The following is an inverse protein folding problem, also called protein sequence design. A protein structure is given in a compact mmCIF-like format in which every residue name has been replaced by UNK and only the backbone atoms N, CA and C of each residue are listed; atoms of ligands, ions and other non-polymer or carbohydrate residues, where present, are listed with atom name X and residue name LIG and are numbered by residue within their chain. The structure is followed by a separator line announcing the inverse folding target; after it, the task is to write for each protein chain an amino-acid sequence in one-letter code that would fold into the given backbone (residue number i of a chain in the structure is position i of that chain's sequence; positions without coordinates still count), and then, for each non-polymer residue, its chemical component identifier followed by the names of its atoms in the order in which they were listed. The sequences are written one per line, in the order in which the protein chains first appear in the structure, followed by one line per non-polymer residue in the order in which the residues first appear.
data_IF_444081918794
#
_entry.id   IF_444081918794
#
_cell.length_a   1.000
_cell.length_b   1.000
_cell.length_c   1.000
_cell.angle_alpha   90.00
_cell.angle_beta   90.00
_cell.angle_gamma   90.00
#
_symmetry.space_group_name_H-M   'P 1'
#
loop_
_entity.id
_entity.type
_entity.pdbx_description
1 polymer ?
#
# COMPACT_ATOMS: atom_id res chain seq x y z
N UNK A 1 -61.78 -20.00 -63.35
CA UNK A 1 -60.80 -18.33 -63.04
C UNK A 1 -59.86 -18.53 -62.51
N UNK A 2 -58.57 -18.63 -63.15
CA UNK A 2 -57.42 -17.84 -62.89
C UNK A 2 -56.25 -18.22 -61.94
N UNK A 3 -54.91 -18.56 -62.07
CA UNK A 3 -54.20 -18.63 -62.94
C UNK A 3 -52.85 -19.71 -62.53
N UNK A 4 -52.47 -20.55 -62.87
CA UNK A 4 -51.20 -21.08 -63.16
C UNK A 4 -49.96 -20.39 -62.84
N UNK A 5 -48.38 -21.04 -62.42
CA UNK A 5 -48.37 -22.59 -63.06
C UNK A 5 -46.85 -22.46 -61.95
N UNK A 6 -46.30 -23.48 -61.93
CA UNK A 6 -45.03 -24.23 -62.55
C UNK A 6 -43.79 -23.46 -62.92
N UNK A 7 -42.67 -24.13 -63.17
CA UNK A 7 -41.89 -25.48 -62.87
C UNK A 7 -40.36 -25.25 -62.55
N UNK A 8 -39.60 -26.51 -62.38
CA UNK A 8 -38.55 -26.97 -62.07
C UNK A 8 -37.65 -26.97 -63.40
N UNK A 9 -36.55 -26.85 -63.94
CA UNK A 9 -35.49 -27.23 -64.26
C UNK A 9 -33.91 -27.38 -64.09
N UNK A 10 -33.30 -28.57 -63.98
CA UNK A 10 -31.98 -28.20 -63.96
C UNK A 10 -31.40 -28.08 -65.40
N UNK A 11 -29.56 -28.42 -65.52
CA UNK A 11 -28.81 -28.84 -66.18
C UNK A 11 -27.13 -28.04 -65.65
N UNK A 12 -26.07 -28.65 -65.67
CA UNK A 12 -25.04 -28.32 -66.56
C UNK A 12 -23.72 -27.75 -65.89
N UNK A 13 -22.96 -28.56 -65.71
CA UNK A 13 -21.35 -28.10 -65.82
C UNK A 13 -21.03 -26.79 -66.80
N UNK A 14 -19.84 -26.13 -66.73
CA UNK A 14 -18.48 -26.06 -66.49
C UNK A 14 -17.77 -25.21 -66.73
N UNK A 15 -16.44 -24.94 -66.74
CA UNK A 15 -15.47 -24.51 -66.17
C UNK A 15 -14.55 -22.97 -66.77
N UNK A 16 -13.87 -21.96 -66.25
CA UNK A 16 -13.15 -21.13 -66.94
C UNK A 16 -11.79 -21.15 -66.09
N UNK A 17 -10.71 -22.06 -66.18
CA UNK A 17 -9.26 -21.54 -66.09
C UNK A 17 -8.51 -20.37 -65.40
N UNK A 18 -7.17 -20.46 -64.88
CA UNK A 18 -6.57 -19.65 -64.13
C UNK A 18 -5.45 -18.97 -65.08
N UNK A 19 -5.19 -17.68 -65.01
CA UNK A 19 -3.67 -16.81 -65.64
C UNK A 19 -2.89 -16.10 -64.36
N UNK A 20 -1.78 -16.34 -64.28
CA UNK A 20 -0.63 -16.20 -63.61
C UNK A 20 -0.68 -14.49 -64.58
N UNK A 21 0.23 -13.55 -63.59
CA UNK A 21 1.50 -12.89 -64.05
C UNK A 21 2.54 -12.33 -63.34
N UNK A 22 3.62 -12.60 -63.09
CA UNK A 22 4.56 -12.23 -62.14
C UNK A 22 4.61 -10.53 -62.79
N UNK A 23 5.39 -9.77 -62.11
CA UNK A 23 6.06 -8.62 -62.26
C UNK A 23 7.17 -8.73 -60.65
N UNK A 24 8.46 -8.85 -60.74
CA UNK A 24 9.19 -8.28 -59.84
C UNK A 24 9.93 -6.91 -60.18
N UNK A 25 10.27 -6.15 -58.82
CA UNK A 25 10.98 -5.14 -58.73
C UNK A 25 11.54 -5.12 -57.00
N UNK A 26 12.60 -4.73 -56.47
CA UNK A 26 13.61 -5.34 -55.83
C UNK A 26 13.85 -5.18 -54.45
N UNK A 27 14.50 -5.78 -53.51
CA UNK A 27 15.13 -6.10 -51.85
C UNK A 27 15.31 -4.50 -51.43
N UNK A 28 14.70 -3.72 -50.33
CA UNK A 28 14.96 -2.96 -50.17
C UNK A 28 15.39 -3.83 -48.46
N UNK A 29 16.03 -4.06 -48.16
CA UNK A 29 16.74 -4.59 -46.57
C UNK A 29 16.58 -3.70 -45.60
N UNK A 30 15.29 -4.03 -45.03
CA UNK A 30 15.48 -2.91 -43.11
C UNK A 30 16.33 -3.28 -42.31
N UNK A 31 17.07 -1.49 -42.06
CA UNK A 31 18.05 -1.51 -41.46
C UNK A 31 17.39 -1.92 -40.01
N UNK A 32 17.47 -3.28 -39.13
CA UNK A 32 17.38 -3.73 -37.99
C UNK A 32 17.91 -2.16 -36.79
N UNK A 33 16.71 -1.70 -36.81
CA UNK A 33 16.36 -0.85 -35.67
C UNK A 33 15.12 -0.82 -35.19
N UNK A 34 14.66 -1.91 -34.16
CA UNK A 34 13.99 -0.96 -33.13
C UNK A 34 13.60 -2.14 -32.50
N UNK A 35 14.39 -2.28 -30.73
CA UNK A 35 14.24 -3.41 -29.91
C UNK A 35 12.37 -3.76 -30.13
N UNK A 36 11.70 -4.93 -29.96
CA UNK A 36 10.29 -4.72 -29.70
C UNK A 36 9.91 -4.04 -28.59
N UNK A 37 9.33 -3.53 -28.24
CA UNK A 37 8.22 -3.21 -26.55
C UNK A 37 8.10 -4.26 -26.24
N UNK A 38 8.54 -4.45 -24.89
CA UNK A 38 8.77 -5.87 -24.26
C UNK A 38 6.94 -6.24 -24.14
N UNK A 39 6.04 -7.13 -25.18
CA UNK A 39 4.48 -7.21 -24.76
C UNK A 39 4.37 -8.15 -23.62
N UNK A 40 3.64 -7.05 -23.07
CA UNK A 40 3.29 -8.05 -21.64
C UNK A 40 2.45 -9.29 -22.38
N UNK A 41 3.05 -10.73 -21.70
CA UNK A 41 3.33 -11.43 -21.33
C UNK A 41 1.38 -11.56 -21.21
N UNK A 42 0.51 -11.98 -22.34
CA UNK A 42 -0.94 -12.24 -22.06
C UNK A 42 -0.79 -13.42 -21.32
N UNK A 43 -0.17 -14.09 -20.97
CA UNK A 43 -0.26 -15.62 -20.02
C UNK A 43 0.95 -15.19 -19.05
N UNK A 44 0.60 -14.34 -17.84
CA UNK A 44 1.62 -14.75 -16.50
C UNK A 44 0.61 -15.90 -16.18
N UNK A 45 1.06 -16.96 -16.13
CA UNK A 45 0.63 -18.04 -15.49
C UNK A 45 0.48 -17.91 -13.70
N UNK A 46 -0.59 -18.26 -12.77
CA UNK A 46 -0.49 -17.72 -11.68
C UNK A 46 0.73 -18.70 -10.71
N UNK A 47 2.12 -19.39 -11.78
CA UNK A 47 3.17 -19.93 -11.12
C UNK A 47 4.14 -18.98 -11.48
N UNK A 48 3.96 -18.07 -12.38
CA UNK A 48 5.45 -16.82 -12.75
C UNK A 48 4.94 -15.48 -11.43
N UNK A 49 6.10 -15.68 -10.68
CA UNK A 49 6.35 -13.95 -9.42
C UNK A 49 6.05 -12.88 -10.35
N UNK A 50 5.01 -12.50 -9.53
CA UNK A 50 5.14 -10.86 -9.88
C UNK A 50 5.76 -10.22 -11.21
N UNK A 51 4.82 -9.90 -11.92
CA UNK A 51 5.48 -9.57 -13.68
C UNK A 51 6.21 -8.10 -13.55
N UNK A 52 7.40 -8.20 -13.51
CA UNK A 52 8.45 -7.18 -13.66
C UNK A 52 8.52 -6.31 -14.37
N UNK A 53 7.71 -6.64 -15.55
CA UNK A 53 7.90 -5.81 -16.80
C UNK A 53 6.45 -5.06 -17.12
N UNK A 54 5.50 -4.77 -16.33
CA UNK A 54 4.26 -3.93 -16.58
C UNK A 54 4.68 -2.63 -17.64
N UNK A 55 4.23 -2.34 -18.81
CA UNK A 55 4.60 -1.67 -19.87
C UNK A 55 4.83 -0.15 -19.40
N UNK A 56 3.75 0.29 -18.46
CA UNK A 56 2.99 1.55 -17.86
C UNK A 56 3.79 2.08 -16.56
N UNK A 57 5.01 1.45 -16.08
CA UNK A 57 6.18 1.21 -15.19
C UNK A 57 7.64 1.97 -16.04
N UNK A 58 8.29 2.85 -15.10
CA UNK A 58 9.23 3.60 -15.56
C UNK A 58 10.71 2.00 -15.25
N UNK A 59 11.56 2.43 -15.91
CA UNK A 59 13.06 2.05 -15.40
C UNK A 59 13.66 1.72 -13.90
N UNK A 60 13.16 2.88 -13.30
CA UNK A 60 13.08 3.11 -11.77
C UNK A 60 12.65 2.08 -11.15
N UNK A 61 11.23 2.10 -11.51
CA UNK A 61 9.98 1.06 -10.74
C UNK A 61 10.48 0.32 -11.19
N UNK A 62 10.92 -0.67 -12.26
CA UNK A 62 11.19 -2.04 -12.61
C UNK A 62 12.23 -2.24 -11.89
N UNK A 63 13.58 -1.49 -12.10
CA UNK A 63 14.71 -2.37 -10.63
C UNK A 63 14.27 -1.91 -9.33
N UNK A 64 13.39 -1.11 -8.60
CA UNK A 64 12.89 -0.98 -7.42
C UNK A 64 11.77 -2.73 -7.05
N UNK A 65 11.20 -2.42 -8.63
CA UNK A 65 10.55 -4.61 -8.23
C UNK A 65 11.62 -5.61 -8.17
N UNK A 66 12.46 -5.61 -9.16
CA UNK A 66 13.11 -6.67 -9.34
C UNK A 66 14.02 -6.53 -7.49
N UNK A 67 14.82 -5.26 -7.68
CA UNK A 67 15.99 -5.70 -5.89
C UNK A 67 14.92 -6.28 -4.75
N UNK A 68 13.80 -5.69 -4.57
CA UNK A 68 12.99 -5.65 -3.57
C UNK A 68 12.33 -7.36 -3.71
N UNK A 69 11.97 -7.71 -4.96
CA UNK A 69 11.63 -9.15 -5.01
C UNK A 69 12.26 -10.16 -5.01
N UNK A 70 13.92 -9.98 -5.22
CA UNK A 70 15.29 -10.70 -4.74
C UNK A 70 14.98 -11.05 -3.23
N UNK A 71 14.78 -9.86 -2.54
CA UNK A 71 15.02 -9.67 -0.97
C UNK A 71 13.77 -10.85 -0.88
N UNK A 72 12.84 -10.64 -0.88
CA UNK A 72 11.47 -11.07 -0.75
C UNK A 72 11.66 -12.58 -0.69
N UNK A 73 12.27 -13.21 -2.02
CA UNK A 73 12.06 -14.74 -2.34
C UNK A 73 12.46 -15.53 -0.85
N UNK A 74 13.28 -14.84 -0.46
CA UNK A 74 14.25 -15.28 1.10
C UNK A 74 12.87 -16.00 2.26
N UNK A 75 11.76 -15.26 1.82
CA UNK A 75 11.00 -15.61 3.10
C UNK A 75 9.56 -16.25 2.60
N UNK A 76 9.22 -17.21 2.87
CA UNK A 76 8.61 -18.31 2.49
C UNK A 76 7.37 -18.00 3.06
N UNK A 77 6.04 -18.63 2.98
CA UNK A 77 4.77 -18.33 3.12
C UNK A 77 4.59 -18.99 4.69
N UNK A 78 5.77 -20.18 5.37
CA UNK A 78 5.75 -20.49 6.57
C UNK A 78 6.65 -19.59 7.50
N UNK A 79 7.48 -19.01 6.98
CA UNK A 79 7.93 -17.78 7.62
C UNK A 79 7.18 -16.37 7.97
N UNK A 80 6.17 -16.34 6.91
CA UNK A 80 5.32 -15.17 7.34
C UNK A 80 3.91 -16.28 8.30
N UNK A 81 3.79 -16.85 8.38
CA UNK A 81 2.84 -17.87 9.09
C UNK A 81 3.24 -18.10 10.68
N UNK A 82 4.83 -18.49 10.56
CA UNK A 82 5.06 -18.34 11.90
C UNK A 82 5.22 -16.65 12.65
N UNK A 83 5.10 -15.85 11.54
CA UNK A 83 5.29 -14.83 11.88
C UNK A 83 4.17 -14.55 13.33
N UNK A 84 3.07 -14.62 12.18
CA UNK A 84 1.81 -14.10 12.10
C UNK A 84 1.40 -14.78 13.54
N UNK A 85 1.59 -16.06 14.01
CA UNK A 85 1.21 -17.00 14.65
C UNK A 85 1.84 -16.81 15.99
N UNK A 86 3.27 -16.17 16.24
CA UNK A 86 3.83 -15.84 17.24
C UNK A 86 3.69 -14.52 17.43
N UNK A 87 3.46 -13.25 16.82
CA UNK A 87 3.20 -12.25 16.63
C UNK A 87 4.32 -11.25 16.91
N UNK A 88 5.54 -11.63 16.17
CA UNK A 88 7.40 -11.71 16.14
C UNK A 88 7.24 -10.84 14.68
N UNK A 89 7.45 -9.62 15.43
CA UNK A 89 8.38 -8.40 14.31
C UNK A 89 9.16 -9.10 13.71
N UNK A 90 9.19 -8.89 11.89
CA UNK A 90 9.90 -9.63 11.10
C UNK A 90 11.15 -9.01 10.65
N UNK A 91 12.42 -9.55 12.07
CA UNK A 91 13.78 -8.63 11.81
C UNK A 91 14.14 -9.00 10.80
N UNK A 92 14.57 -10.71 10.06
CA UNK A 92 14.74 -10.59 9.00
C UNK A 92 14.85 -10.02 7.61
N UNK A 93 13.92 -9.92 7.73
CA UNK A 93 13.25 -9.20 6.39
C UNK A 93 13.40 -7.85 6.37
N UNK A 94 13.23 -7.11 7.62
CA UNK A 94 14.09 -5.57 8.12
C UNK A 94 15.38 -5.33 7.86
N UNK A 95 15.96 -6.19 8.60
CA UNK A 95 17.64 -6.41 8.22
C UNK A 95 17.65 -6.31 6.93
N UNK A 96 17.45 -7.17 6.14
CA UNK A 96 17.89 -7.46 4.89
C UNK A 96 17.59 -6.21 3.99
N UNK A 97 16.47 -5.59 4.22
CA UNK A 97 15.78 -3.72 3.30
C UNK A 97 16.61 -3.03 3.79
N UNK A 98 16.89 -3.04 5.23
CA UNK A 98 17.73 -2.17 5.81
C UNK A 98 19.47 -2.48 4.94
N UNK A 99 20.15 -3.40 4.96
CA UNK A 99 21.61 -3.18 4.54
C UNK A 99 21.82 -2.87 2.76
N UNK A 100 20.60 -3.25 2.42
CA UNK A 100 20.36 -2.96 0.63
C UNK A 100 20.03 -1.19 0.63
N UNK A 101 20.04 -0.36 1.63
CA UNK A 101 19.49 0.88 1.50
C UNK A 101 17.88 1.10 1.88
N UNK A 102 16.54 0.36 1.25
CA UNK A 102 15.63 0.05 1.17
C UNK A 102 14.75 1.13 2.10
N UNK A 103 15.25 1.08 3.18
CA UNK A 103 14.69 1.85 4.61
C UNK A 103 14.64 3.78 4.49
N UNK A 104 15.28 4.11 3.36
CA UNK A 104 15.67 5.52 3.03
C UNK A 104 14.67 5.34 1.81
N UNK A 105 13.92 4.72 1.18
CA UNK A 105 14.17 4.78 -0.37
C UNK A 105 13.24 6.01 -0.55
N UNK A 106 12.58 6.83 0.20
CA UNK A 106 12.24 8.24 -0.32
C UNK A 106 12.67 9.43 0.31
N UNK A 107 14.00 8.76 1.66
CA UNK A 107 14.91 10.08 2.14
C UNK A 107 15.96 10.91 1.27
N UNK A 108 16.69 11.71 1.91
CA UNK A 108 17.74 12.75 0.56
C UNK A 108 18.64 11.74 1.10
N UNK A 109 19.20 11.64 -0.16
CA UNK A 109 20.71 11.24 -0.48
C UNK A 109 21.61 12.14 0.23
N UNK A 110 21.64 13.27 0.94
CA UNK A 110 22.82 13.85 1.50
C UNK A 110 22.77 12.92 3.47
N UNK A 111 21.78 12.23 3.98
CA UNK A 111 21.86 11.44 4.80
C UNK A 111 21.54 9.79 4.44
N UNK A 112 21.95 9.36 2.96
CA UNK A 112 22.26 8.26 2.62
C UNK A 112 20.31 7.64 2.13
N UNK A 113 20.03 8.04 2.16
CA UNK A 113 18.76 7.84 1.83
C UNK A 113 18.78 7.69 -0.17
N UNK A 114 17.62 6.91 -0.75
CA UNK A 114 17.67 7.03 -2.00
C UNK A 114 17.27 8.36 -3.15
N UNK A 115 16.90 8.88 -2.52
CA UNK A 115 15.96 9.93 -2.48
C UNK A 115 14.86 9.91 -4.13
N UNK A 116 13.99 8.75 -4.15
CA UNK A 116 13.18 8.34 -4.95
C UNK A 116 11.59 8.74 -4.52
N UNK A 117 11.06 8.64 -5.32
CA UNK A 117 9.92 9.34 -5.06
C UNK A 117 8.56 8.17 -4.33
N UNK A 118 7.24 8.75 -4.40
CA UNK A 118 6.39 7.93 -3.73
C UNK A 118 5.92 6.65 -4.86
N UNK A 119 6.31 6.83 -6.44
CA UNK A 119 5.66 6.55 -7.07
C UNK A 119 6.72 4.72 -6.96
N UNK A 120 7.71 5.37 -6.96
CA UNK A 120 8.73 3.85 -6.34
C UNK A 120 8.86 2.81 -5.50
N UNK A 121 8.07 4.14 -4.48
CA UNK A 121 7.83 3.13 -2.66
C UNK A 121 6.01 2.25 -2.86
N UNK A 122 5.47 2.87 -4.28
CA UNK A 122 4.50 2.16 -4.21
C UNK A 122 4.49 0.80 -4.67
N UNK A 123 5.26 0.80 -5.31
CA UNK A 123 6.13 -0.38 -6.04
C UNK A 123 7.31 -1.29 -5.03
N UNK A 124 7.86 -0.81 -4.16
CA UNK A 124 8.44 -1.43 -2.90
C UNK A 124 7.49 -1.99 -2.06
N UNK A 125 6.01 -1.77 -1.74
CA UNK A 125 5.33 -1.64 -0.51
C UNK A 125 4.27 -2.94 -1.27
N UNK A 126 4.00 -2.89 -2.52
CA UNK A 126 3.39 -3.65 -2.99
C UNK A 126 4.02 -4.88 -3.49
N UNK A 127 5.50 -4.88 -3.94
CA UNK A 127 5.91 -5.58 -3.84
C UNK A 127 6.09 -6.77 -2.50
N UNK A 128 6.85 -6.10 -1.72
CA UNK A 128 6.70 -6.62 -0.17
C UNK A 128 5.52 -7.46 0.30
N UNK A 129 4.11 -6.57 -0.11
CA UNK A 129 2.94 -7.20 0.44
C UNK A 129 2.65 -8.58 -0.67
N UNK A 130 2.89 -8.52 -1.98
CA UNK A 130 2.49 -8.94 -3.05
C UNK A 130 3.21 -10.35 -3.03
N UNK A 131 4.28 -10.45 -2.35
CA UNK A 131 5.38 -11.74 -2.38
C UNK A 131 4.45 -12.88 -1.78
N UNK A 132 3.64 -12.46 -0.37
CA UNK A 132 3.25 -13.21 0.52
C UNK A 132 2.89 -13.19 1.80
N UNK A 133 3.95 -11.44 1.96
CA UNK A 133 4.60 -10.67 3.51
C UNK A 133 2.93 -10.44 3.51
N UNK A 134 2.40 -10.09 3.13
CA UNK A 134 1.27 -9.13 3.35
C UNK A 134 1.32 -7.45 3.67
N UNK A 135 0.80 -7.03 4.75
CA UNK A 135 0.83 -5.97 5.84
C UNK A 135 1.60 -6.30 6.74
N UNK A 136 1.99 -7.91 7.17
CA UNK A 136 3.05 -8.40 7.81
C UNK A 136 4.50 -7.59 7.68
N UNK A 137 4.74 -7.82 6.13
CA UNK A 137 6.07 -7.37 5.69
C UNK A 137 6.01 -5.60 5.33
N UNK A 138 4.57 -4.88 4.91
CA UNK A 138 5.28 -3.95 4.41
C UNK A 138 5.31 -3.01 5.21
N UNK A 139 4.36 -3.19 6.70
CA UNK A 139 3.89 -2.29 7.37
C UNK A 139 5.29 -2.40 8.61
N UNK A 140 5.98 -3.25 8.24
CA UNK A 140 7.29 -3.05 8.70
C UNK A 140 8.11 -2.18 8.36
N UNK A 141 7.73 -1.29 7.20
CA UNK A 141 9.28 -0.44 7.02
C UNK A 141 8.22 1.11 6.27
N UNK A 142 7.00 0.49 6.22
CA UNK A 142 6.71 1.61 5.37
C UNK A 142 6.36 3.12 6.37
N UNK A 143 6.59 3.29 8.15
CA UNK A 143 6.57 4.45 8.32
C UNK A 143 7.75 5.27 8.62
N UNK A 144 8.67 4.65 8.10
CA UNK A 144 9.76 5.42 7.33
C UNK A 144 9.66 6.16 6.19
N UNK A 145 8.44 5.89 5.44
CA UNK A 145 8.61 6.47 4.09
C UNK A 145 7.46 7.76 4.58
N UNK A 146 5.99 7.83 4.69
CA UNK A 146 5.12 8.64 5.17
C UNK A 146 4.97 9.46 6.60
N UNK A 147 5.24 8.43 7.61
CA UNK A 147 5.82 9.32 8.56
C UNK A 147 6.91 10.01 8.98
N UNK A 148 8.00 9.78 8.16
CA UNK A 148 9.16 10.87 8.43
C UNK A 148 9.18 12.10 7.60
N UNK A 149 8.06 11.89 6.24
CA UNK A 149 8.11 13.33 5.82
C UNK A 149 8.32 14.66 6.50
N UNK A 150 7.29 14.54 7.60
CA UNK A 150 7.68 16.00 8.17
C UNK A 150 8.98 16.04 8.96
N UNK A 151 9.51 15.04 8.89
CA UNK A 151 10.88 15.38 9.50
C UNK A 151 12.16 15.80 8.86
N UNK A 152 12.07 15.50 7.57
CA UNK A 152 12.79 15.51 6.15
C UNK A 152 12.44 16.59 5.82
N UNK A 153 11.28 17.32 5.68
CA UNK A 153 11.01 18.33 4.99
C UNK A 153 11.03 19.52 5.98
N UNK A 154 11.09 19.36 7.25
CA UNK A 154 10.68 20.96 8.21
C UNK A 154 11.25 20.76 9.53
N UNK A 155 12.63 19.40 9.73
CA UNK A 155 13.77 19.25 10.60
C UNK A 155 14.70 20.00 9.90
N UNK A 156 15.22 21.12 11.01
CA UNK A 156 16.67 21.72 10.95
C UNK A 156 17.95 20.48 10.45
N UNK A 157 18.84 20.65 9.92
CA UNK A 157 20.39 20.07 9.82
C UNK A 157 20.49 19.30 10.68
N UNK A 158 20.81 19.93 11.94
CA UNK A 158 21.59 18.86 12.79
C UNK A 158 20.27 18.25 13.39
N UNK A 159 18.85 17.90 13.49
CA UNK A 159 18.04 17.24 13.55
C UNK A 159 17.93 16.26 12.54
N UNK A 160 17.74 16.61 11.19
CA UNK A 160 17.87 15.55 9.81
C UNK A 160 19.04 14.85 10.45
N UNK A 161 20.25 15.26 10.44
CA UNK A 161 21.08 14.41 10.48
C UNK A 161 21.09 13.63 11.65
N UNK A 162 21.17 14.02 13.00
CA UNK A 162 20.37 13.51 13.86
C UNK A 162 19.77 11.88 14.08
N UNK A 163 18.73 12.28 13.10
CA UNK A 163 17.81 11.84 13.11
C UNK A 163 17.54 10.61 11.89
N UNK A 164 17.95 10.81 10.77
CA UNK A 164 17.57 10.35 9.04
C UNK A 164 18.75 9.49 9.45
N UNK A 165 19.29 9.42 9.55
CA UNK A 165 21.17 8.72 9.29
C UNK A 165 20.90 6.96 10.32
N UNK A 166 20.70 7.66 11.54
CA UNK A 166 20.53 6.05 12.03
C UNK A 166 19.48 5.43 11.86
N UNK A 167 18.12 6.16 11.34
CA UNK A 167 17.18 5.32 10.66
C UNK A 167 17.27 4.86 9.49
N UNK A 168 17.31 5.33 8.90
CA UNK A 168 18.13 5.12 7.25
C UNK A 168 18.87 3.59 7.73
N UNK A 169 20.10 3.54 8.54
CA UNK A 169 20.87 2.79 8.51
C UNK A 169 20.40 1.48 9.35
N UNK A 170 19.03 1.46 9.70
CA UNK A 170 18.00 0.33 10.33
C UNK A 170 18.40 0.19 12.09
N UNK A 171 19.30 1.66 12.23
CA UNK A 171 19.53 1.22 13.82
C UNK A 171 18.35 1.80 14.91
N UNK A 172 17.89 3.16 14.27
CA UNK A 172 16.51 3.22 15.09
C UNK A 172 15.31 3.24 14.28
N UNK A 173 14.38 2.74 15.12
CA UNK A 173 12.53 2.47 14.29
C UNK A 173 12.15 3.60 14.87
N UNK A 174 11.08 3.81 14.36
CA UNK A 174 10.34 5.07 14.56
C UNK A 174 8.43 4.69 14.49
N UNK A 175 7.84 5.16 15.38
CA UNK A 175 6.64 4.99 15.66
C UNK A 175 5.45 6.19 15.09
N UNK A 176 4.30 6.35 15.07
CA UNK A 176 3.59 7.63 14.90
C UNK A 176 2.64 7.46 15.78
N UNK A 177 2.59 8.58 16.72
CA UNK A 177 1.78 8.78 17.79
C UNK A 177 0.71 10.02 17.88
N UNK A 178 -0.34 10.22 16.50
CA UNK A 178 -1.35 10.73 16.21
C UNK A 178 -2.91 10.73 17.10
N UNK A 179 -3.51 9.12 16.76
CA UNK A 179 -5.06 8.79 17.17
C UNK A 179 -4.79 8.71 18.64
N UNK A 180 -5.95 9.10 19.30
CA UNK A 180 -6.05 8.53 20.87
C UNK A 180 -7.59 8.12 20.62
N UNK A 181 -7.74 7.76 21.95
CA UNK A 181 -8.97 6.51 22.45
C UNK A 181 -10.31 7.53 22.13
N UNK A 182 -10.38 8.82 22.44
CA UNK A 182 -11.63 9.87 22.05
C UNK A 182 -11.41 10.21 20.78
N UNK A 183 -10.18 10.41 19.85
CA UNK A 183 -10.31 11.07 19.00
C UNK A 183 -9.82 10.29 17.95
N UNK A 184 -10.39 9.85 16.83
CA UNK A 184 -9.17 9.41 15.54
C UNK A 184 -9.47 10.67 14.33
N UNK A 185 -10.58 9.84 13.66
CA UNK A 185 -11.09 10.91 12.72
C UNK A 185 -11.31 12.64 13.05
N UNK A 186 -11.70 13.02 14.36
CA UNK A 186 -11.69 14.00 14.94
C UNK A 186 -10.53 14.49 15.14
N UNK A 187 -9.03 14.41 14.18
CA UNK A 187 -7.64 14.52 14.59
C UNK A 187 -7.16 15.76 15.81
N UNK A 188 -8.42 16.88 15.09
CA UNK A 188 -8.13 18.45 15.59
C UNK A 188 -8.14 18.62 16.91
N UNK A 189 -9.11 17.64 17.34
CA UNK A 189 -9.48 18.06 18.87
C UNK A 189 -9.18 17.08 19.96
N UNK A 190 -7.65 16.51 19.53
CA UNK A 190 -7.23 15.46 20.34
C UNK A 190 -6.71 16.30 21.48
N UNK A 191 -6.19 15.45 22.48
CA UNK A 191 -6.64 15.91 24.29
C UNK A 191 -4.57 15.54 24.80
N UNK A 192 -4.30 15.10 24.02
CA UNK A 192 -2.64 14.63 24.51
C UNK A 192 -2.01 15.83 24.78
N UNK A 193 -1.86 16.85 25.47
CA UNK A 193 -1.08 18.06 25.91
C UNK A 193 0.52 17.88 26.45
N UNK A 194 0.93 19.64 25.73
CA UNK A 194 2.34 19.43 25.98
C UNK A 194 2.03 20.91 26.81
N UNK A 195 3.34 21.11 27.67
CA UNK A 195 3.30 22.52 28.44
C UNK A 195 4.72 21.96 28.58
N UNK A 196 5.49 23.73 27.94
CA UNK A 196 6.99 24.04 27.84
C UNK A 196 7.26 24.59 29.34
N UNK A 197 8.31 23.63 29.98
CA UNK A 197 8.77 23.65 31.36
C UNK A 197 10.48 23.96 30.78
N UNK A 198 11.03 25.26 30.64
CA UNK A 198 12.42 25.91 30.12
C UNK A 198 12.82 25.24 28.87
N UNK A 199 13.90 24.23 29.29
CA UNK A 199 14.10 23.60 28.12
C UNK A 199 13.48 21.68 27.43
N UNK A 200 12.60 21.68 28.06
CA UNK A 200 12.03 20.58 27.87
C UNK A 200 10.21 21.25 28.19
N UNK A 201 9.35 19.90 27.71
CA UNK A 201 7.96 19.69 27.39
C UNK A 201 7.53 18.58 28.31
N UNK A 202 6.77 19.09 28.82
CA UNK A 202 6.14 17.92 29.85
C UNK A 202 4.65 17.87 29.38
N UNK A 203 4.66 16.52 28.60
CA UNK A 203 3.84 15.76 27.89
C UNK A 203 2.74 15.30 28.94
N UNK A 204 1.66 15.15 28.84
CA UNK A 204 0.43 14.04 29.13
C UNK A 204 -0.53 13.75 28.24
N UNK A 205 -1.05 12.70 28.41
CA UNK A 205 -2.12 12.20 27.62
C UNK A 205 -2.00 10.61 27.17
N UNK A 206 -2.89 10.41 26.09
CA UNK A 206 -2.45 8.37 25.87
C UNK A 206 -2.88 8.55 24.13
N UNK A 207 -1.94 8.09 23.78
CA UNK A 207 -2.58 7.50 22.19
C UNK A 207 -2.99 5.97 21.58
N UNK A 208 -3.80 5.67 20.99
CA UNK A 208 -4.03 4.21 20.87
C UNK A 208 -3.51 3.95 19.23
N UNK A 209 -3.42 2.43 19.14
CA UNK A 209 -3.30 2.15 17.30
C UNK A 209 -2.48 2.67 16.69
N UNK A 210 -1.17 2.73 18.13
CA UNK A 210 0.46 2.92 17.57
C UNK A 210 1.07 1.75 17.21
N UNK A 211 1.39 1.93 16.02
CA UNK A 211 1.97 1.15 15.22
C UNK A 211 3.78 0.49 15.59
N UNK A 212 4.25 -0.53 15.55
CA UNK A 212 5.11 -0.86 15.92
C UNK A 212 6.07 0.06 17.10
N UNK A 213 5.20 0.35 18.37
CA UNK A 213 5.66 1.23 19.34
C UNK A 213 6.77 0.30 20.53
N UNK A 214 6.37 -1.53 20.17
CA UNK A 214 7.17 -2.53 20.83
C UNK A 214 8.41 -2.61 20.63
N UNK A 215 9.05 -2.00 19.40
CA UNK A 215 10.38 -2.29 18.78
C UNK A 215 11.02 -0.78 18.78
N UNK A 216 10.49 0.82 18.62
CA UNK A 216 10.57 1.55 18.11
C UNK A 216 11.40 2.23 19.62
N UNK A 217 12.67 2.82 18.70
CA UNK A 217 13.31 3.46 19.66
C UNK A 217 12.83 5.37 20.09
N UNK A 218 12.37 5.49 18.36
CA UNK A 218 11.93 6.85 18.71
C UNK A 218 10.04 7.10 18.22
N UNK A 219 9.99 8.18 18.39
CA UNK A 219 8.19 8.56 18.28
C UNK A 219 8.13 9.99 17.73
N UNK A 220 7.48 9.80 16.41
CA UNK A 220 6.59 11.24 15.60
C UNK A 220 5.50 11.16 16.98
N UNK A 221 5.46 12.36 17.28
CA UNK A 221 4.17 12.32 18.24
C UNK A 221 3.38 13.54 17.83
N UNK A 222 1.91 14.05 18.17
CA UNK A 222 1.16 14.59 17.92
C UNK A 222 0.32 15.47 19.44
N UNK A 223 0.76 16.71 19.48
CA UNK A 223 0.33 16.84 21.34
C UNK A 223 -0.30 18.42 20.87
N UNK A 224 -1.05 19.23 21.79
CA UNK A 224 -1.55 20.14 21.66
C UNK A 224 -0.82 20.86 22.86
N UNK A 225 -0.18 22.37 22.46
CA UNK A 225 0.28 22.96 23.17
C UNK A 225 -0.08 23.93 23.29
N UNK A 226 -1.15 24.41 22.12
CA UNK A 226 -2.14 25.78 22.69
C UNK A 226 -3.56 24.84 23.06
N UNK A 227 -4.16 25.51 24.41
CA UNK A 227 -5.80 25.00 23.80
C UNK A 227 -6.67 25.38 22.95
N UNK A 228 -7.42 24.24 23.00
CA UNK A 228 -8.65 24.51 21.83
C UNK A 228 -9.43 25.99 21.95
N UNK A 229 -9.47 26.55 22.97
CA UNK A 229 -10.62 27.31 23.33
C UNK A 229 -9.15 28.40 23.09
N UNK A 230 -8.62 28.57 22.73
CA UNK A 230 -7.15 29.63 22.78
C UNK A 230 -7.18 29.52 21.22
N UNK A 231 -7.40 29.21 20.13
CA UNK A 231 -7.11 28.95 19.20
C UNK A 231 -8.34 29.55 17.97
N UNK A 232 -8.22 30.30 17.14
CA UNK A 232 -9.10 30.72 15.95
C UNK A 232 -9.65 29.80 14.92
N UNK A 233 -8.06 28.92 15.13
CA UNK A 233 -8.67 27.65 13.67
C UNK A 233 -8.71 26.52 14.62
N UNK A 234 -9.29 25.32 14.92
CA UNK A 234 -8.57 24.27 15.22
C UNK A 234 -7.62 22.78 15.30
N UNK A 235 -7.33 23.98 13.71
CA UNK A 235 -5.96 23.17 13.27
C UNK A 235 -5.02 24.16 13.98
N UNK A 236 -4.74 24.66 14.48
CA UNK A 236 -3.53 25.82 15.12
C UNK A 236 -3.53 25.07 16.79
N UNK A 237 -2.59 25.78 17.24
CA UNK A 237 -2.09 25.21 18.55
C UNK A 237 -1.68 23.30 18.68
N UNK A 238 -1.60 22.75 17.69
CA UNK A 238 -0.83 21.30 17.77
C UNK A 238 0.53 21.46 17.27
N UNK A 239 1.22 20.82 18.20
CA UNK A 239 2.67 20.45 17.57
C UNK A 239 3.22 19.10 17.11
N UNK A 240 4.78 19.08 16.92
CA UNK A 240 4.90 18.08 16.51
C UNK A 240 6.18 17.69 16.56
N UNK A 241 6.42 16.42 17.55
CA UNK A 241 7.98 16.25 18.26
C UNK A 241 8.48 14.78 17.45
N UNK A 242 9.51 14.55 17.28
CA UNK A 242 10.09 13.66 16.74
C UNK A 242 11.56 13.19 18.21
N UNK A 243 11.47 12.50 19.04
CA UNK A 243 11.91 12.17 20.40
C UNK A 243 12.07 10.88 20.69
N UNK A 244 12.65 9.98 21.66
CA UNK A 244 12.90 9.26 22.33
C UNK A 244 11.96 8.39 23.29
N UNK A 245 11.16 7.15 22.65
CA UNK A 245 10.59 6.63 23.25
C UNK A 245 10.94 6.31 24.41
N UNK A 246 10.65 7.48 25.22
CA UNK A 246 10.85 7.15 26.63
C UNK A 246 10.42 5.93 27.50
N UNK A 247 11.03 4.55 27.48
CA UNK A 247 10.09 3.73 28.27
C UNK A 247 9.95 3.49 30.24
N UNK A 248 10.73 4.39 30.70
CA UNK A 248 10.34 5.31 32.30
C UNK A 248 9.46 5.33 32.10
N UNK A 249 8.87 6.37 30.72
CA UNK A 249 7.91 7.81 31.23
C UNK A 249 6.62 7.03 30.50
N UNK A 250 6.76 6.39 29.18
CA UNK A 250 5.56 6.19 28.56
C UNK A 250 5.45 4.30 28.97
N UNK A 251 4.25 4.11 29.41
CA UNK A 251 3.63 2.44 29.19
C UNK A 251 3.08 2.63 27.86
N UNK A 252 3.62 1.13 27.69
CA UNK A 252 3.03 1.16 26.12
C UNK A 252 2.85 -0.60 26.07
N UNK A 253 1.19 -0.20 26.08
CA UNK A 253 0.31 -1.94 26.17
C UNK A 253 -0.14 -2.17 24.39
N UNK A 254 0.64 -3.63 24.02
CA UNK A 254 -0.14 -4.00 23.38
C UNK A 254 -1.63 -4.10 22.88
N UNK A 255 -2.24 -4.11 21.93
CA UNK A 255 -3.63 -4.28 21.71
C UNK A 255 -3.82 -5.86 20.58
N UNK A 256 -4.16 -6.66 21.41
CA UNK A 256 -4.50 -8.04 20.40
C UNK A 256 -5.63 -7.48 19.37
N UNK A 257 -5.33 -8.18 18.30
CA UNK A 257 -5.80 -7.92 16.73
C UNK A 257 -6.36 -8.86 15.91
N UNK A 258 -7.01 -8.58 15.02
CA UNK A 258 -7.97 -9.53 13.75
C UNK A 258 -6.67 -10.21 12.87
N UNK A 259 -5.41 -9.36 12.96
CA UNK A 259 -4.85 -9.43 11.46
C UNK A 259 -3.61 -8.61 11.84
N UNK A 260 -2.18 -8.75 10.57
CA UNK A 260 -1.23 -7.81 10.79
C UNK A 260 -0.45 -8.39 12.38
N UNK A 261 -0.18 -9.07 12.50
CA UNK A 261 -0.22 -10.11 14.13
C UNK A 261 1.83 -9.63 14.49
N UNK A 262 2.45 -9.66 13.23
CA UNK A 262 3.87 -9.41 13.39
C UNK A 262 3.80 -7.76 13.53
N UNK A 263 3.37 -7.01 13.34
CA UNK A 263 3.28 -5.68 13.78
C UNK A 263 2.33 -5.12 14.28
N UNK A 264 3.17 -5.18 15.99
CA UNK A 264 2.09 -4.44 17.22
C UNK A 264 1.54 -3.29 16.63
N UNK A 265 0.66 -3.10 17.61
CA UNK A 265 0.00 -2.41 17.33
C UNK A 265 -0.69 -2.06 18.98
N UNK A 266 -0.57 -0.51 19.87
CA UNK A 266 -0.44 -0.03 21.19
C UNK A 266 -1.05 0.58 21.63
N UNK A 267 -1.66 0.97 23.05
CA UNK A 267 -1.98 1.99 23.14
C UNK A 267 -0.61 2.64 24.32
N UNK A 268 -0.65 3.66 23.80
CA UNK A 268 0.40 4.83 24.85
C UNK A 268 -0.19 5.41 26.20
N UNK A 269 0.36 5.46 26.80
CA UNK A 269 -0.06 5.97 27.92
C UNK A 269 1.38 7.18 28.98
N UNK A 270 1.29 8.47 29.24
CA UNK A 270 2.25 9.23 30.24
C UNK A 270 1.70 10.39 30.40
N UNK A 271 1.85 10.81 31.86
CA UNK A 271 1.68 12.00 32.49
C UNK A 271 2.85 13.21 33.00
N UNK A 272 4.24 12.46 32.94
CA UNK A 272 4.79 13.96 33.23
C UNK A 272 6.21 13.14 32.46
N UNK A 273 6.15 13.16 30.97
CA UNK A 273 7.13 12.78 30.07
C UNK A 273 7.70 14.07 29.41
N UNK A 274 8.73 14.18 30.15
CA UNK A 274 9.81 15.33 30.14
C UNK A 274 10.91 14.93 28.11
N UNK A 275 9.98 16.05 27.54
CA UNK A 275 10.59 16.02 25.88
C UNK A 275 11.53 16.93 25.80
N UNK A 276 13.37 17.02 24.94
CA UNK A 276 13.55 18.21 25.03
C UNK A 276 13.01 19.37 24.07
N UNK A 277 13.20 20.09 24.42
CA UNK A 277 12.59 21.32 23.42
C UNK A 277 13.20 21.51 22.22
N UNK A 278 14.34 21.33 21.55
CA UNK A 278 15.31 21.00 20.68
C UNK A 278 14.64 19.81 20.04
N UNK A 279 13.75 18.71 20.16
CA UNK A 279 13.05 17.92 19.48
C UNK A 279 11.43 18.57 18.88
N UNK A 280 11.39 19.18 19.02
CA UNK A 280 9.91 20.17 18.02
C UNK A 280 10.48 20.11 16.84
N UNK A 281 9.17 20.08 15.98
CA UNK A 281 9.42 19.99 14.29
C UNK A 281 8.98 21.21 13.85
N UNK A 282 9.82 22.13 12.96
CA UNK A 282 9.13 23.32 12.75
C UNK A 282 8.95 24.16 13.65
N UNK A 283 7.56 25.01 13.24
CA UNK A 283 6.97 26.01 14.83
C UNK A 283 6.12 25.91 15.64
N UNK A 284 5.96 25.29 16.83
CA UNK A 284 5.46 25.00 17.48
C UNK A 284 3.72 25.46 17.05
N UNK A 285 2.86 24.89 17.33
CA UNK A 285 1.30 24.93 17.16
C UNK A 285 0.83 24.77 15.50
N UNK A 286 2.41 24.60 14.79
CA UNK A 286 2.23 24.24 13.43
C UNK A 286 1.70 22.79 13.10
N UNK A 287 2.03 22.01 14.10
CA UNK A 287 2.50 20.42 14.05
C UNK A 287 1.37 19.77 12.92
N UNK A 288 -0.16 20.30 13.32
CA UNK A 288 -1.51 19.89 12.10
C UNK A 288 -0.84 20.06 10.45
N UNK A 289 -0.15 20.75 10.41
CA UNK A 289 0.11 21.37 8.93
C UNK A 289 1.20 20.40 7.79
N UNK A 290 2.16 20.38 9.13
CA UNK A 290 3.16 19.87 8.81
C UNK A 290 2.92 18.04 8.22
N UNK A 291 1.79 17.30 9.06
CA UNK A 291 2.16 16.10 9.45
C UNK A 291 0.97 16.17 7.87
N UNK A 292 0.05 16.60 7.45
CA UNK A 292 -0.69 16.39 6.28
C UNK A 292 -0.17 16.34 5.08
N UNK A 293 1.04 17.22 4.66
CA UNK A 293 1.99 16.59 3.72
C UNK A 293 1.99 15.48 3.60
N UNK A 294 2.39 14.55 4.97
CA UNK A 294 2.69 12.89 4.70
C UNK A 294 1.38 11.99 4.23
N UNK A 295 -0.08 12.27 4.65
CA UNK A 295 -1.38 11.94 4.61
C UNK A 295 -1.47 11.30 2.88
N UNK A 296 -1.62 11.75 1.95
CA UNK A 296 -1.91 11.44 0.80
C UNK A 296 -1.06 10.50 0.33
N UNK A 297 0.49 10.65 0.54
CA UNK A 297 1.40 9.25 0.52
C UNK A 297 0.94 8.56 1.28
N UNK A 298 0.40 8.43 2.64
CA UNK A 298 0.14 7.20 3.53
C UNK A 298 -1.31 6.20 2.62
N UNK A 299 -1.75 7.14 2.37
CA UNK A 299 -3.28 6.59 1.70
C UNK A 299 -2.71 5.75 0.23
N UNK A 300 -1.80 6.14 -0.39
CA UNK A 300 -1.59 5.82 -2.09
C UNK A 300 -0.40 4.81 -1.27
N UNK A 301 0.88 4.48 -0.21
CA UNK A 301 1.24 3.53 0.25
C UNK A 301 0.33 2.43 0.51
N UNK A 302 -0.73 2.82 1.33
CA UNK A 302 -1.43 1.40 2.27
C UNK A 302 -2.36 1.09 0.86
N UNK A 303 -3.03 2.01 -0.13
CA UNK A 303 -3.78 1.15 -1.24
C UNK A 303 -2.32 0.54 -1.93
N UNK A 304 -0.90 0.25 -2.30
CA UNK A 304 -0.29 -0.15 -2.66
C UNK A 304 0.00 -1.23 -2.04
N UNK A 305 -0.34 -1.25 -0.87
CA UNK A 305 0.05 -2.54 0.28
C UNK A 305 -1.49 -3.61 0.28
N UNK A 306 -2.78 -2.70 -0.14
CA UNK A 306 -3.91 -3.60 -0.13
C UNK A 306 -3.73 -4.30 -1.71
N UNK A 307 -3.41 -3.58 -2.64
CA UNK A 307 -3.15 -4.25 -3.89
C UNK A 307 -2.35 -5.45 -3.74
N UNK A 308 -1.29 -5.80 -2.92
CA UNK A 308 -0.27 -6.42 -2.99
C UNK A 308 -1.32 -8.10 -2.07
N UNK A 309 -1.74 -7.64 -1.00
CA UNK A 309 -2.42 -8.54 -0.73
C UNK A 309 -3.72 -9.21 -1.84
N UNK A 310 -4.45 -8.57 -2.32
CA UNK A 310 -5.48 -9.03 -3.22
C UNK A 310 -4.85 -9.83 -4.44
N UNK A 311 -3.40 -9.20 -5.06
CA UNK A 311 -3.12 -9.89 -5.95
C UNK A 311 -2.46 -11.50 -5.54
N UNK A 312 -1.22 -11.78 -4.06
CA UNK A 312 -1.43 -12.47 -4.10
C UNK A 312 -2.52 -13.18 -3.79
N UNK A 313 -3.76 -13.11 -3.21
CA UNK A 313 -5.16 -13.64 -2.41
C UNK A 313 -5.16 -14.65 -4.08
N UNK A 314 -5.48 -14.08 -5.07
CA UNK A 314 -5.83 -13.85 -6.50
C UNK A 314 -4.69 -15.39 -6.84
N UNK A 315 -3.61 -14.94 -6.75
CA UNK A 315 -2.60 -15.94 -7.20
C UNK A 315 -2.90 -17.27 -6.78
N UNK A 316 -2.95 -17.16 -5.40
CA UNK A 316 -3.34 -18.88 -4.38
C UNK A 316 -4.48 -19.23 -4.89
N UNK A 317 -5.39 -18.59 -5.04
CA UNK A 317 -6.89 -18.96 -5.73
C UNK A 317 -6.82 -19.35 -7.11
N UNK A 318 -6.07 -19.11 -8.04
CA UNK A 318 -5.89 -19.24 -9.08
C UNK A 318 -5.16 -20.51 -9.43
N UNK A 319 -3.67 -20.77 -8.58
CA UNK A 319 -3.16 -22.05 -8.65
C UNK A 319 -3.71 -23.07 -7.99
N UNK A 320 -4.67 -22.83 -6.90
CA UNK A 320 -5.44 -24.29 -6.56
C UNK A 320 -6.07 -24.66 -7.01
N UNK A 321 -7.47 -23.80 -7.52
CA UNK A 321 -8.69 -24.02 -8.76
C UNK A 321 -8.21 -25.06 -9.87
N UNK A 322 -6.82 -24.35 -10.19
CA UNK A 322 -6.35 -25.58 -11.47
C UNK A 322 -5.70 -26.52 -11.45
N UNK A 323 -5.38 -26.92 -9.53
CA UNK A 323 -4.89 -28.31 -9.62
C UNK A 323 -5.84 -28.74 -8.80
N UNK A 324 -6.82 -28.32 -8.20
CA UNK A 324 -7.77 -29.06 -7.11
C UNK A 324 -8.90 -29.77 -8.69
N UNK A 325 -9.05 -30.85 -8.34
CA UNK A 325 -9.83 -32.02 -9.15
C UNK A 325 -11.56 -31.96 -8.09
N UNK A 326 -12.28 -31.67 -8.53
CA UNK A 326 -13.59 -31.97 -8.19
C UNK A 326 -14.67 -32.46 -9.53
N UNK A 327 -15.71 -33.88 -9.61
CA UNK A 327 -16.69 -33.94 -10.17
C UNK A 327 -15.53 -34.32 -11.77
N UNK A 328 -14.01 -34.54 -12.12
CA UNK A 328 -13.59 -35.15 -12.62
C UNK A 328 -12.68 -34.23 -13.63
N UNK A 329 -13.00 -32.76 -13.04
CA UNK A 329 -12.17 -31.83 -13.74
C UNK A 329 -11.50 -30.51 -12.64
N UNK A 330 -10.61 -30.10 -12.80
CA UNK A 330 -10.11 -28.84 -12.23
C UNK A 330 -11.46 -28.16 -11.94
N UNK A 331 -11.23 -27.24 -10.49
CA UNK A 331 -12.39 -26.63 -10.15
C UNK A 331 -12.37 -25.40 -11.14
N UNK A 332 -11.51 -24.69 -11.56
CA UNK A 332 -11.38 -23.95 -12.54
C UNK A 332 -11.84 -23.81 -13.20
N UNK A 333 -12.06 -24.74 -14.21
CA UNK A 333 -12.98 -24.91 -15.05
C UNK A 333 -14.44 -24.50 -14.82
N UNK A 334 -15.13 -24.43 -13.72
CA UNK A 334 -16.43 -24.21 -13.66
C UNK A 334 -16.33 -22.45 -13.48
N UNK A 335 -17.26 -22.13 -14.47
CA UNK A 335 -17.67 -21.12 -14.10
C UNK A 335 -18.35 -20.07 -13.14
N UNK A 336 -19.24 -20.69 -11.74
CA UNK A 336 -18.78 -20.02 -10.76
C UNK A 336 -17.90 -20.09 -9.24
N UNK A 337 -16.46 -20.65 -10.44
CA UNK A 337 -14.84 -20.23 -9.56
C UNK A 337 -14.35 -19.55 -10.53
N UNK A 338 -14.62 -19.29 -12.26
CA UNK A 338 -13.85 -18.43 -12.59
C UNK A 338 -13.94 -17.24 -13.15
N UNK A 339 -15.21 -17.19 -13.05
CA UNK A 339 -15.82 -15.65 -13.42
C UNK A 339 -15.41 -14.50 -11.94
N UNK A 340 -15.76 -15.00 -11.06
CA UNK A 340 -15.70 -14.39 -9.71
C UNK A 340 -13.96 -13.70 -9.23
N UNK A 341 -12.91 -15.20 -10.03
CA UNK A 341 -11.60 -14.92 -9.57
C UNK A 341 -11.23 -13.60 -10.76
N UNK A 342 -11.85 -13.50 -12.13
CA UNK A 342 -11.92 -12.94 -13.61
C UNK A 342 -12.33 -11.87 -12.90
N UNK A 343 -13.41 -11.45 -12.03
CA UNK A 343 -14.30 -9.77 -11.33
C UNK A 343 -12.92 -9.13 -10.71
N UNK A 344 -12.19 -10.71 -9.64
CA UNK A 344 -10.92 -10.05 -8.99
C UNK A 344 -10.15 -9.10 -9.62
N UNK A 345 -9.80 -9.69 -10.46
CA UNK A 345 -8.48 -9.44 -11.69
C UNK A 345 -8.79 -7.56 -12.03
N UNK A 346 -9.69 -7.86 -12.65
CA UNK A 346 -10.48 -6.21 -13.38
C UNK A 346 -10.30 -5.42 -12.27
N UNK A 347 -10.99 -5.75 -11.05
CA UNK A 347 -11.43 -4.42 -10.26
C UNK A 347 -9.58 -4.55 -9.41
N UNK A 348 -8.88 -5.49 -9.78
CA UNK A 348 -7.46 -5.02 -8.37
C UNK A 348 -6.94 -3.83 -9.80
N UNK A 349 -6.71 -4.53 -11.38
CA UNK A 349 -5.94 -3.89 -12.22
C UNK A 349 -6.43 -2.49 -12.00
N UNK A 350 -7.84 -2.16 -12.13
CA UNK A 350 -8.30 -0.47 -12.11
C UNK A 350 -8.07 0.09 -10.75
N UNK A 351 -8.45 -0.54 -9.84
CA UNK A 351 -7.96 -0.04 -8.83
C UNK A 351 -6.11 0.46 -8.54
N UNK A 352 -5.25 -0.79 -9.46
CA UNK A 352 -3.77 -0.27 -9.23
C UNK A 352 -3.72 0.70 -10.61
N UNK A 353 -4.23 0.53 -11.44
CA UNK A 353 -3.91 2.31 -12.49
C UNK A 353 -4.63 3.29 -11.33
N UNK A 354 -5.20 3.96 -10.86
CA UNK A 354 -5.56 4.96 -9.86
C UNK A 354 -4.63 4.83 -8.42
N UNK A 355 -4.04 4.11 -7.82
CA UNK A 355 -2.87 3.98 -7.28
C UNK A 355 -1.82 5.22 -7.72
N UNK A 356 -1.25 3.90 -8.82
CA UNK A 356 0.07 4.53 -9.26
C UNK A 356 -0.25 6.07 -10.27
N UNK A 357 -1.57 6.29 -10.84
CA UNK A 357 -2.01 7.76 -11.06
C UNK A 357 -1.69 8.64 -9.83
N UNK A 358 -1.86 8.31 -8.76
CA UNK A 358 -1.78 8.80 -7.58
C UNK A 358 -0.61 9.41 -7.05
N UNK A 359 0.08 8.03 -7.21
CA UNK A 359 1.63 8.46 -6.35
C UNK A 359 2.46 9.37 -7.68
N UNK A 360 2.30 8.95 -8.89
CA UNK A 360 2.82 10.09 -9.82
C UNK A 360 2.48 11.51 -9.95
N UNK A 361 0.91 11.88 -9.98
CA UNK A 361 0.58 12.91 -9.38
C UNK A 361 1.20 13.85 -8.10
N UNK A 362 1.43 12.94 -6.67
CA UNK A 362 1.95 13.07 -5.97
C UNK A 362 3.27 13.64 -6.14
N UNK A 363 4.42 12.73 -6.89
CA UNK A 363 5.76 13.37 -7.02
C UNK A 363 5.34 14.12 -7.91
N UNK A 364 4.53 14.52 -8.65
CA UNK A 364 4.68 16.05 -9.60
C UNK A 364 4.23 17.24 -9.07
N UNK A 365 4.25 17.08 -7.61
CA UNK A 365 3.66 18.13 -6.35
C UNK A 365 2.03 18.29 -6.39
N UNK A 366 1.38 17.49 -7.32
CA UNK A 366 -0.11 17.72 -7.15
C UNK A 366 -0.21 17.41 -5.40
N UNK A 367 -1.55 17.98 -5.20
CA UNK A 367 -1.53 18.40 -3.45
C UNK A 367 -3.38 17.59 -2.90
N UNK A 368 -4.05 17.90 -4.20
CA UNK A 368 -5.29 17.08 -3.85
C UNK A 368 -5.35 15.96 -3.59
N UNK A 369 -6.11 15.81 -2.83
CA UNK A 369 -6.91 14.32 -2.31
C UNK A 369 -7.62 13.12 -3.35
N UNK A 370 -8.04 13.81 -3.86
CA UNK A 370 -8.67 12.89 -4.91
C UNK A 370 -8.78 11.21 -4.92
N UNK A 371 -7.58 11.68 -5.96
CA UNK A 371 -6.57 10.08 -6.60
C UNK A 371 -6.45 9.15 -5.85
N UNK A 372 -5.55 10.15 -4.22
CA UNK A 372 -4.91 9.41 -3.26
C UNK A 372 -6.34 8.59 -2.54
N UNK A 373 -7.76 9.29 -2.40
CA UNK A 373 -8.49 8.77 -1.75
C UNK A 373 -9.18 7.72 -2.55
N UNK A 374 -9.33 7.72 -3.73
CA UNK A 374 -10.11 6.63 -4.44
C UNK A 374 -9.27 5.80 -4.98
N UNK A 375 -7.84 6.24 -4.99
CA UNK A 375 -7.25 4.71 -5.29
C UNK A 375 -7.13 3.95 -4.29
N UNK A 376 -6.91 4.29 -2.84
CA UNK A 376 -7.52 3.76 -1.70
C UNK A 376 -7.85 2.81 -1.55
N UNK A 377 -9.40 3.34 -1.47
CA UNK A 377 -10.86 3.33 -1.30
C UNK A 377 -10.74 1.93 -2.31
N UNK A 378 -10.42 1.95 -3.68
CA UNK A 378 -11.07 1.09 -4.61
C UNK A 378 -9.90 -0.57 -4.29
N UNK A 379 -8.85 0.21 -3.73
CA UNK A 379 -7.52 -0.90 -3.51
C UNK A 379 -8.15 -1.81 -2.82
N UNK A 380 -9.01 -1.53 -1.48
CA UNK A 380 -8.98 -2.23 -0.36
C UNK A 380 -9.87 -2.77 -0.27
N UNK A 381 -11.11 -2.59 -1.25
CA UNK A 381 -12.31 -2.89 -1.52
C UNK A 381 -11.74 -4.29 -2.25
N UNK A 382 -11.48 -4.23 -3.47
CA UNK A 382 -10.80 -5.12 -4.44
C UNK A 382 -10.01 -5.93 -4.06
N UNK A 383 -9.08 -5.37 -2.50
CA UNK A 383 -8.17 -6.58 -2.08
C UNK A 383 -9.46 -7.31 -1.11
N UNK A 384 -9.58 -6.94 -0.91
CA UNK A 384 -11.03 -7.91 0.57
C UNK A 384 -11.64 -8.83 -0.54
N UNK A 385 -12.01 -7.99 -1.61
CA UNK A 385 -12.99 -9.45 -2.43
C UNK A 385 -12.14 -10.17 -2.52
N UNK A 386 -10.85 -9.93 -3.05
CA UNK A 386 -9.97 -10.76 -3.89
C UNK A 386 -9.62 -11.94 -2.67
N UNK A 387 -9.34 -11.56 -1.41
CA UNK A 387 -9.55 -12.34 -0.26
C UNK A 387 -10.23 -12.81 0.26
N UNK A 388 -11.45 -12.58 0.21
CA UNK A 388 -12.97 -13.27 0.49
C UNK A 388 -13.16 -14.77 -0.75
N UNK A 389 -12.50 -14.04 -2.05
CA UNK A 389 -12.79 -15.25 -2.99
C UNK A 389 -11.99 -16.14 -3.17
N UNK A 390 -10.50 -16.16 -2.27
CA UNK A 390 -9.44 -16.55 -2.39
C UNK A 390 -9.76 -17.75 -1.17
N UNK A 391 -10.80 -17.62 -0.51
CA UNK A 391 -10.55 -18.42 0.67
C UNK A 391 -12.24 -19.10 0.15
N UNK A 392 -13.03 -18.74 -0.37
CA UNK A 392 -14.50 -19.71 -1.18
C UNK A 392 -14.14 -20.81 -2.18
N UNK A 393 -12.75 -20.08 -3.04
CA UNK A 393 -12.40 -20.75 -4.03
C UNK A 393 -11.59 -22.10 -3.75
N UNK A 394 -11.10 -22.30 -2.31
CA UNK A 394 -10.30 -23.08 -1.54
C UNK A 394 -10.94 -24.10 -0.55
N UNK A 395 -12.47 -23.61 -0.94
CA UNK A 395 -13.24 -24.35 0.05
C UNK A 395 -13.46 -24.69 1.54
N UNK A 396 -13.04 -25.52 1.97
CA UNK A 396 -12.72 -26.00 3.25
C UNK A 396 -11.30 -25.54 4.13
N UNK A 397 -10.75 -25.70 2.99
CA UNK A 397 -8.71 -25.72 3.06
C UNK A 397 -8.54 -23.84 3.16
N UNK A 398 -9.84 -23.30 2.44
CA UNK A 398 -9.42 -21.99 2.82
C UNK A 398 -9.37 -21.53 4.33
N UNK A 399 -10.09 -21.80 5.43
CA UNK A 399 -10.23 -21.19 6.36
C UNK A 399 -8.95 -21.70 7.47
N UNK A 400 -8.29 -22.62 6.55
CA UNK A 400 -7.20 -23.16 7.10
C UNK A 400 -5.99 -22.76 7.25
N UNK A 401 -5.08 -22.43 7.92
CA UNK A 401 -3.99 -21.48 8.60
C UNK A 401 -2.85 -21.74 7.21
N UNK A 402 -2.82 -23.10 6.74
CA UNK A 402 -1.74 -23.89 6.17
C UNK A 402 -1.93 -23.49 4.82
N UNK A 403 -2.72 -22.62 4.33
CA UNK A 403 -3.09 -22.44 2.65
C UNK A 403 -2.90 -20.53 2.64
N UNK A 404 -2.83 -19.97 3.91
CA UNK A 404 -2.48 -18.86 4.15
C UNK A 404 -3.20 -17.61 4.02
N UNK A 405 -4.49 -17.36 2.99
CA UNK A 405 -5.67 -17.32 2.14
C UNK A 405 -6.35 -16.89 3.37
N UNK A 406 -6.18 -17.31 4.57
CA UNK A 406 -7.10 -16.84 5.61
C UNK A 406 -6.81 -15.27 6.27
N UNK A 407 -5.32 -15.34 6.40
CA UNK A 407 -4.74 -14.00 6.29
C UNK A 407 -4.59 -13.04 5.95
N UNK A 408 -4.74 -13.33 4.39
CA UNK A 408 -4.80 -11.96 3.50
C UNK A 408 -6.36 -11.44 3.92
N UNK A 409 -7.59 -12.37 4.44
CA UNK A 409 -8.75 -11.78 4.09
C UNK A 409 -8.49 -11.00 5.51
N UNK A 410 -7.70 -11.32 6.49
CA UNK A 410 -7.83 -10.83 8.07
C UNK A 410 -6.73 -9.82 8.22
N UNK A 411 -6.03 -9.32 7.45
CA UNK A 411 -4.95 -8.33 6.79
C UNK A 411 -5.31 -7.46 6.24
N UNK A 412 -6.71 -7.69 4.92
CA UNK A 412 -7.40 -7.13 3.93
C UNK A 412 -8.36 -5.76 4.29
N UNK A 413 -8.90 -6.55 5.72
CA UNK A 413 -9.70 -5.79 6.61
C UNK A 413 -8.90 -4.44 7.05
N UNK A 414 -7.91 -4.30 7.77
CA UNK A 414 -7.25 -3.03 8.36
C UNK A 414 -6.97 -1.55 6.91
N UNK A 415 -7.53 -2.35 6.11
CA UNK A 415 -6.90 -1.41 4.86
C UNK A 415 -8.57 -0.37 4.41
N UNK A 416 -9.31 -1.89 5.00
CA UNK A 416 -11.14 -0.30 4.67
C UNK A 416 -11.18 0.38 5.76
N UNK A 417 -10.10 0.49 7.56
CA UNK A 417 -10.40 0.68 8.26
C UNK A 417 -9.51 2.30 8.34
N UNK A 418 -8.06 1.77 8.07
CA UNK A 418 -7.02 2.55 8.24
C UNK A 418 -6.49 3.49 7.26
N UNK A 419 -5.56 4.56 6.50
CA UNK A 419 -5.66 5.24 7.71
C UNK A 419 -6.92 6.26 7.86
N UNK A 420 -8.15 5.98 6.56
CA UNK A 420 -8.89 6.61 6.53
C UNK A 420 -10.38 6.06 6.02
N UNK A 421 -11.53 5.49 6.97
CA UNK A 421 -12.71 4.96 6.76
C UNK A 421 -12.91 5.02 5.05
N UNK A 422 -13.48 3.96 4.50
CA UNK A 422 -14.34 4.20 3.67
C UNK A 422 -15.27 5.43 3.36
N UNK A 423 -16.28 5.64 4.34
CA UNK A 423 -17.22 6.60 4.72
C UNK A 423 -16.52 8.08 4.50
N UNK A 424 -15.60 8.05 4.70
CA UNK A 424 -14.90 9.47 4.92
C UNK A 424 -13.97 9.77 3.86
N UNK A 425 -13.87 8.59 2.72
CA UNK A 425 -13.38 8.81 1.45
C UNK A 425 -14.51 8.76 0.49
N UNK A 426 -15.95 8.14 0.83
CA UNK A 426 -16.51 8.87 0.32
C UNK A 426 -17.35 10.40 0.47
N UNK A 427 -17.30 11.13 1.50
CA UNK A 427 -17.98 11.83 2.49
C UNK A 427 -16.83 12.85 1.36
N UNK A 428 -15.16 12.90 1.56
CA UNK A 428 -14.68 13.71 1.07
C UNK A 428 -15.12 13.78 -0.48
N UNK A 429 -14.86 12.65 -1.35
CA UNK A 429 -15.40 12.61 -3.27
C UNK A 429 -16.68 13.46 -3.16
N UNK A 430 -17.71 13.21 -2.40
CA UNK A 430 -19.01 13.60 -2.66
C UNK A 430 -18.92 15.43 -2.43
N UNK A 431 -18.44 16.11 -1.16
CA UNK A 431 -17.96 17.08 -0.72
C UNK A 431 -17.07 17.84 -1.54
N UNK A 432 -15.58 17.59 -1.75
CA UNK A 432 -14.73 18.24 -2.65
C UNK A 432 -15.00 17.94 -4.34
N UNK A 433 -15.19 16.68 -4.65
CA UNK A 433 -14.85 16.38 -6.28
C UNK A 433 -16.41 16.75 -6.58
N UNK A 434 -17.39 16.06 -6.14
CA UNK A 434 -18.97 16.25 -7.15
C UNK A 434 -19.56 17.75 -6.39
N UNK A 435 -18.80 18.61 -5.26
CA UNK A 435 -19.82 19.69 -4.74
C UNK A 435 -20.97 19.58 -3.93
N UNK A 436 -21.36 18.24 -3.51
CA UNK A 436 -22.64 17.87 -3.43
C UNK A 436 -22.27 18.69 -1.59
N UNK A 437 -23.42 19.20 -0.70
CA UNK A 437 -23.40 19.76 0.31
C UNK A 437 -23.06 18.95 1.16
N UNK A 438 -21.86 19.97 2.58
CA UNK A 438 -21.17 18.66 3.65
C UNK A 438 -22.14 18.42 4.48
N UNK A 439 -22.17 16.98 4.73
CA UNK A 439 -23.10 15.85 5.68
C UNK A 439 -22.11 15.55 6.58
N UNK A 440 -20.99 16.18 6.89
CA UNK A 440 -20.22 16.00 8.38
C UNK A 440 -18.93 17.41 8.57
#
# INVERSE_FOLDING_TARGET
MRTKAFAVASFSRQPISPLTRQSARPLLTPRSVLGSPAMRQIHSRATEYLPSNLPEWTESQRSVREAISKICVKYTDEYWLERDTQHKFPWELYNDLASNGWLGICLPEEYGGAGLGISEAAVMLQTISESGAGMNGASSVHMNIFGLEPVAKFGTKEQKERWLVPLIQGKERACFGVTEPNTGLDTLRLQSSATRDGDFYRLKGSKIWISTAQVAEKILILVRTTPLDQVKNPSHGLSLFYTDLDRSAVTVTEIPKMGRSAVDSNTLFFEDWKVPARDIIGKEGDGFKMIMHGMNAERVLVGAEALGIGYAALRRASNYVNERVVFGNPVGKYQGIQHPLAECWMNLESARLMIYLAARLYDQGYEDGEYANAGKYLASESAFKAAERAILSHGGMGYAKEYHVERYLREAMLSRIAPISGEMVKNYIGQKVLGLPKSY
#
